data_IF_356850057946
#
_entry.id   IF_356850057946
#
_cell.length_a   1.000
_cell.length_b   1.000
_cell.length_c   1.000
_cell.angle_alpha   90.00
_cell.angle_beta   90.00
_cell.angle_gamma   90.00
#
_symmetry.space_group_name_H-M   'P 1'
#
loop_
_entity.id
_entity.type
_entity.pdbx_description
1 polymer ?
#
# COMPACT_ATOMS: atom_id res chain seq x y z
N UNK A 1 -32.60 -13.50 -20.59
CA UNK A 1 -31.25 -13.45 -19.82
C UNK A 1 -30.12 -13.25 -20.58
N UNK A 2 -29.76 -12.19 -21.59
CA UNK A 2 -28.23 -12.34 -22.41
C UNK A 2 -27.09 -12.99 -21.55
N UNK A 3 -26.70 -14.24 -22.07
CA UNK A 3 -25.43 -14.65 -21.37
C UNK A 3 -24.34 -13.50 -22.34
N UNK A 4 -23.79 -13.18 -20.89
CA UNK A 4 -22.54 -12.00 -20.86
C UNK A 4 -21.46 -12.78 -21.58
N UNK A 5 -20.86 -11.97 -22.92
CA UNK A 5 -19.84 -12.46 -23.81
C UNK A 5 -18.82 -12.58 -23.16
N UNK A 6 -17.99 -13.93 -23.09
CA UNK A 6 -16.88 -13.67 -22.19
C UNK A 6 -15.94 -13.49 -22.81
N UNK A 7 -14.84 -12.60 -22.49
CA UNK A 7 -13.85 -11.77 -23.62
C UNK A 7 -13.24 -12.76 -23.90
N UNK A 8 -12.93 -12.42 -25.63
CA UNK A 8 -11.37 -13.08 -26.33
C UNK A 8 -10.40 -13.58 -25.74
N UNK A 9 -9.96 -12.96 -25.21
CA UNK A 9 -9.00 -12.71 -24.78
C UNK A 9 -8.40 -13.85 -23.25
N UNK A 10 -9.69 -14.18 -22.82
CA UNK A 10 -9.97 -14.64 -21.36
C UNK A 10 -9.20 -16.29 -21.62
N UNK A 11 -8.30 -16.02 -20.54
CA UNK A 11 -7.62 -17.59 -20.51
C UNK A 11 -6.81 -18.08 -19.36
N UNK A 12 -7.46 -19.19 -18.91
CA UNK A 12 -7.31 -19.65 -17.46
C UNK A 12 -6.98 -18.74 -16.38
N UNK A 13 -8.53 -17.93 -16.46
CA UNK A 13 -8.49 -16.32 -15.58
C UNK A 13 -9.84 -16.89 -14.63
N UNK A 14 -9.62 -17.67 -13.88
CA UNK A 14 -11.00 -17.60 -12.84
C UNK A 14 -11.96 -16.59 -12.31
N UNK A 15 -13.04 -16.77 -12.50
CA UNK A 15 -13.98 -15.66 -11.28
C UNK A 15 -13.74 -14.92 -10.12
N UNK A 16 -13.44 -15.82 -9.97
CA UNK A 16 -12.74 -15.96 -8.19
C UNK A 16 -11.78 -14.93 -7.93
N UNK A 17 -10.62 -15.19 -9.04
CA UNK A 17 -9.21 -14.58 -9.01
C UNK A 17 -9.37 -13.13 -9.67
N UNK A 18 -10.72 -12.76 -10.33
CA UNK A 18 -10.91 -11.70 -11.68
C UNK A 18 -11.99 -10.66 -9.95
N UNK A 19 -12.61 -11.44 -9.42
CA UNK A 19 -13.23 -10.44 -8.22
C UNK A 19 -11.84 -10.32 -7.20
N UNK A 20 -11.42 -10.89 -6.96
CA UNK A 20 -10.19 -10.79 -5.92
C UNK A 20 -9.45 -10.00 -6.46
N UNK A 21 -9.00 -9.25 -7.79
CA UNK A 21 -8.10 -8.72 -7.57
C UNK A 21 -9.02 -7.33 -8.43
N UNK A 22 -10.52 -7.36 -8.36
CA UNK A 22 -11.39 -6.01 -7.82
C UNK A 22 -10.75 -5.83 -6.77
N UNK A 23 -11.14 -6.79 -5.35
CA UNK A 23 -11.20 -6.37 -3.93
C UNK A 23 -9.68 -6.12 -3.89
N UNK A 24 -8.88 -6.45 -4.36
CA UNK A 24 -6.93 -5.57 -3.79
C UNK A 24 -6.80 -4.73 -4.96
N UNK A 25 -7.45 -3.97 -5.86
CA UNK A 25 -7.49 -2.73 -6.43
C UNK A 25 -8.13 -1.83 -5.75
N UNK A 26 -9.44 -2.20 -4.58
CA UNK A 26 -10.09 -0.98 -3.97
C UNK A 26 -8.77 -1.09 -2.53
N UNK A 27 -8.59 -2.26 -2.32
CA UNK A 27 -7.54 -1.93 -1.38
C UNK A 27 -6.41 -1.18 -1.21
N UNK A 28 -5.66 -1.34 -2.55
CA UNK A 28 -4.69 -0.29 -2.95
C UNK A 28 -4.89 1.10 -2.79
N UNK A 29 -6.07 1.63 -3.12
CA UNK A 29 -6.44 2.72 -3.18
C UNK A 29 -7.07 3.04 -1.75
N UNK A 30 -7.62 2.13 -0.98
CA UNK A 30 -7.63 2.72 0.21
C UNK A 30 -5.80 3.02 0.81
N UNK A 31 -5.32 2.16 0.90
CA UNK A 31 -4.10 2.50 1.64
C UNK A 31 -3.33 3.49 0.48
N UNK A 32 -3.30 3.97 -0.66
CA UNK A 32 -3.17 5.18 -1.28
C UNK A 32 -3.87 6.34 -0.35
N UNK A 33 -4.84 6.65 -0.06
CA UNK A 33 -5.87 7.40 0.51
C UNK A 33 -5.40 7.45 1.91
N UNK A 34 -5.34 6.41 2.69
CA UNK A 34 -4.55 6.43 4.24
C UNK A 34 -3.49 6.92 4.19
N UNK A 35 -2.20 6.80 3.18
CA UNK A 35 -1.09 7.21 2.90
C UNK A 35 -1.07 9.33 3.01
N UNK A 36 -1.93 8.99 2.15
CA UNK A 36 -2.17 10.71 1.32
C UNK A 36 -2.90 11.20 2.77
N UNK A 37 -3.54 10.51 3.91
CA UNK A 37 -4.10 11.65 5.03
C UNK A 37 -2.61 11.49 6.07
N UNK A 38 -2.15 10.46 5.67
CA UNK A 38 -0.82 10.98 6.71
C UNK A 38 -0.07 12.00 6.23
N UNK A 39 0.68 12.18 4.81
CA UNK A 39 1.22 13.01 4.44
C UNK A 39 0.80 14.57 4.46
N UNK A 40 -0.75 14.69 4.64
CA UNK A 40 -1.11 16.45 4.98
C UNK A 40 -1.38 16.69 6.15
N UNK A 41 -1.48 15.22 7.20
CA UNK A 41 -1.31 15.52 8.43
C UNK A 41 0.12 16.16 9.03
N UNK A 42 1.26 15.70 8.46
CA UNK A 42 2.68 16.30 8.90
C UNK A 42 3.12 17.34 7.94
N UNK A 43 2.25 17.87 7.14
CA UNK A 43 2.02 19.20 6.19
C UNK A 43 1.66 20.20 6.98
N UNK A 44 0.22 20.07 7.65
CA UNK A 44 0.47 21.30 9.03
C UNK A 44 1.02 21.84 9.44
N UNK A 45 0.87 23.59 9.70
CA UNK A 45 1.25 24.34 10.33
C UNK A 45 1.75 23.70 11.57
N UNK A 46 0.96 23.83 12.54
CA UNK A 46 1.39 22.52 13.96
C UNK A 46 2.00 21.35 13.78
N UNK A 47 2.40 20.87 13.04
CA UNK A 47 3.10 19.57 13.03
C UNK A 47 4.55 19.63 12.46
N UNK A 48 4.25 20.51 10.78
CA UNK A 48 5.42 20.49 10.29
C UNK A 48 6.84 19.81 10.26
N UNK A 49 6.54 18.58 10.02
CA UNK A 49 7.10 17.72 9.13
C UNK A 49 7.45 17.25 8.21
N UNK A 50 8.09 18.31 7.11
CA UNK A 50 8.09 18.41 5.86
C UNK A 50 8.44 16.82 5.33
N UNK A 51 9.79 16.14 5.76
CA UNK A 51 10.00 14.94 5.48
C UNK A 51 9.10 13.40 6.03
N UNK A 52 8.48 13.52 6.81
CA UNK A 52 7.39 12.80 6.97
C UNK A 52 6.34 13.18 5.92
N UNK A 53 6.04 14.38 5.80
CA UNK A 53 4.80 14.62 4.52
C UNK A 53 5.05 13.85 3.22
N UNK A 54 6.64 14.06 2.44
CA UNK A 54 7.35 13.66 1.30
C UNK A 54 7.10 12.40 1.39
N UNK A 55 7.45 11.65 2.38
CA UNK A 55 7.64 10.16 3.21
C UNK A 55 6.88 9.68 2.51
N UNK A 56 5.49 10.02 3.46
CA UNK A 56 3.99 9.23 2.97
C UNK A 56 3.36 9.31 1.70
N UNK A 57 3.35 11.08 1.49
CA UNK A 57 2.78 11.41 -0.11
C UNK A 57 3.85 10.24 -0.90
N UNK A 58 4.88 10.00 -1.15
CA UNK A 58 5.69 9.02 -2.03
C UNK A 58 5.32 7.48 -2.24
N UNK A 59 4.72 7.54 -0.71
CA UNK A 59 4.07 5.65 -0.36
C UNK A 59 2.50 5.64 -0.92
N UNK A 60 1.97 7.47 -1.18
CA UNK A 60 0.57 7.29 -1.69
C UNK A 60 0.45 7.26 -2.95
N UNK A 61 1.34 7.42 -3.56
CA UNK A 61 1.46 7.59 -4.96
C UNK A 61 2.22 6.19 -5.49
N UNK A 62 3.24 5.54 -4.70
CA UNK A 62 3.59 4.11 -5.20
C UNK A 62 2.22 3.52 -4.93
N UNK A 63 1.22 3.73 -3.70
CA UNK A 63 0.12 2.30 -3.91
C UNK A 63 -1.04 2.93 -5.27
N UNK A 64 -1.33 4.08 -5.50
CA UNK A 64 -1.66 4.65 -6.18
C UNK A 64 -1.20 3.59 -7.87
N UNK A 65 0.07 3.49 -7.61
CA UNK A 65 0.47 2.80 -9.08
C UNK A 65 0.21 1.43 -8.72
N UNK A 66 0.15 0.55 -7.78
CA UNK A 66 -0.12 -0.85 -7.65
C UNK A 66 -1.59 -0.67 -8.00
N UNK A 67 -2.48 -0.34 -7.47
CA UNK A 67 -3.76 0.02 -8.36
C UNK A 67 -3.88 -0.02 -9.99
N UNK A 68 -3.44 0.89 -10.39
CA UNK A 68 -3.06 0.91 -11.33
C UNK A 68 -2.50 -0.39 -12.30
N UNK A 69 -1.33 -0.96 -11.76
CA UNK A 69 -1.03 -1.51 -12.50
C UNK A 69 -1.88 -3.24 -12.41
N UNK A 70 -2.59 -3.75 -11.42
CA UNK A 70 -3.68 -4.47 -11.22
C UNK A 70 -4.87 -4.40 -11.99
N UNK A 71 -5.17 -3.12 -12.30
CA UNK A 71 -6.19 -2.79 -13.24
C UNK A 71 -5.97 -3.06 -14.81
N UNK A 72 -4.53 -3.02 -15.00
CA UNK A 72 -3.85 -3.23 -16.33
C UNK A 72 -4.42 -4.31 -16.37
N UNK A 73 -3.89 -5.24 -15.18
CA UNK A 73 -3.06 -7.28 -15.26
C UNK A 73 -4.91 -7.54 -15.34
N UNK A 74 -6.18 -6.81 -14.84
CA UNK A 74 -7.19 -7.41 -14.94
C UNK A 74 -7.90 -7.05 -16.56
N UNK A 75 -7.48 -5.98 -17.19
CA UNK A 75 -7.98 -5.65 -18.43
C UNK A 75 -7.00 -6.65 -19.50
N UNK A 76 -5.75 -7.30 -19.04
CA UNK A 76 -5.00 -7.91 -19.99
C UNK A 76 -5.30 -8.97 -19.81
N UNK A 77 -5.80 -9.75 -18.82
CA UNK A 77 -5.92 -11.12 -18.82
C UNK A 77 -7.90 -11.50 -19.22
N UNK A 78 -8.70 -10.19 -19.58
CA UNK A 78 -9.68 -10.31 -20.04
C UNK A 78 -11.12 -10.12 -19.08
N UNK A 79 -10.35 -9.77 -17.95
CA UNK A 79 -11.37 -9.45 -16.51
C UNK A 79 -12.24 -7.91 -17.05
N UNK A 80 -13.02 -7.87 -16.16
CA UNK A 80 -13.55 -6.57 -15.86
C UNK A 80 -13.14 -5.72 -14.27
N UNK A 81 -12.76 -4.74 -14.86
CA UNK A 81 -12.45 -3.74 -13.44
C UNK A 81 -14.19 -3.34 -12.96
N UNK A 82 -14.25 -3.59 -11.53
CA UNK A 82 -15.64 -3.10 -10.61
C UNK A 82 -14.97 -2.11 -9.09
N UNK A 83 -14.88 -1.12 -9.90
CA UNK A 83 -14.52 0.01 -8.84
C UNK A 83 -15.84 -0.31 -7.59
N UNK A 84 -15.38 0.54 -6.40
CA UNK A 84 -15.84 0.57 -5.47
C UNK A 84 -15.44 2.12 -4.67
N UNK A 85 -16.28 2.19 -3.70
CA UNK A 85 -15.72 3.31 -2.90
C UNK A 85 -14.49 3.04 -2.12
N UNK A 86 -13.64 3.87 -2.18
CA UNK A 86 -13.02 4.11 -1.26
C UNK A 86 -13.43 4.41 -0.25
N UNK A 87 -13.09 3.93 0.89
CA UNK A 87 -13.49 4.13 2.44
C UNK A 87 -12.85 5.27 2.76
N UNK A 88 -13.23 6.01 3.38
CA UNK A 88 -12.05 7.34 4.35
C UNK A 88 -11.22 6.25 5.27
N UNK A 89 -10.34 6.80 5.80
CA UNK A 89 -9.20 6.48 7.09
C UNK A 89 -9.98 5.94 8.01
N UNK A 90 -9.49 5.61 8.71
CA UNK A 90 -10.04 5.24 10.40
C UNK A 90 -9.86 6.63 11.48
N UNK A 91 -8.92 7.90 11.11
CA UNK A 91 -8.54 8.77 11.50
C UNK A 91 -8.42 10.07 10.63
N UNK A 92 -8.40 11.17 11.49
CA UNK A 92 -8.12 12.62 10.60
C UNK A 92 -7.09 12.97 11.27
N UNK A 93 -6.43 12.42 12.72
CA UNK A 93 -5.43 13.00 13.36
C UNK A 93 -4.38 12.19 13.16
N UNK A 94 -3.82 12.02 13.08
CA UNK A 94 -2.29 10.67 13.34
C UNK A 94 -1.16 10.87 14.33
N UNK A 95 -1.54 11.69 15.00
CA UNK A 95 -0.56 12.15 16.21
C UNK A 95 0.61 12.46 16.86
N UNK A 96 1.15 11.20 16.06
CA UNK A 96 2.79 11.68 15.99
C UNK A 96 3.62 10.96 14.93
N UNK A 97 5.09 11.30 14.42
CA UNK A 97 5.77 10.69 13.64
C UNK A 97 5.72 9.32 14.12
N UNK A 98 5.79 8.80 15.05
CA UNK A 98 5.59 7.34 15.55
C UNK A 98 4.34 6.38 15.37
N UNK A 99 3.27 6.79 15.63
CA UNK A 99 2.14 6.54 15.32
C UNK A 99 1.63 6.15 14.13
N UNK A 100 2.22 7.31 13.23
CA UNK A 100 1.67 7.18 12.03
C UNK A 100 2.69 5.95 11.12
N UNK A 101 4.19 6.23 11.84
CA UNK A 101 4.89 4.82 11.45
C UNK A 101 4.48 3.53 11.71
N UNK A 102 3.50 3.38 12.64
CA UNK A 102 3.09 1.78 13.32
C UNK A 102 1.71 1.82 12.75
N UNK A 103 0.85 2.48 12.25
CA UNK A 103 -0.08 2.61 11.32
C UNK A 103 -0.06 2.37 10.44
N UNK A 104 0.83 2.57 9.36
CA UNK A 104 1.90 2.48 7.99
C UNK A 104 2.11 0.71 7.64
N UNK A 105 2.71 0.41 8.77
CA UNK A 105 3.46 -0.91 9.26
C UNK A 105 2.32 -1.68 9.61
N UNK A 106 1.43 -1.34 10.20
CA UNK A 106 -0.04 -2.21 10.26
C UNK A 106 -0.84 -2.22 8.66
N UNK A 107 -1.00 -1.27 7.94
CA UNK A 107 -1.64 -1.28 7.13
C UNK A 107 -1.10 -2.39 5.81
N UNK A 108 0.23 -1.78 5.73
CA UNK A 108 1.35 -3.13 4.96
C UNK A 108 1.33 -4.41 5.08
N UNK A 109 1.04 -4.83 6.51
CA UNK A 109 0.88 -6.05 6.95
C UNK A 109 -0.36 -6.44 6.55
N UNK A 110 -1.31 -5.84 6.50
CA UNK A 110 -2.98 -6.50 6.71
C UNK A 110 -2.79 -6.41 4.41
N UNK A 111 -2.19 -5.31 4.00
CA UNK A 111 -2.20 -5.45 2.14
C UNK A 111 -1.36 -6.76 1.81
N UNK A 112 -0.39 -6.91 2.42
CA UNK A 112 0.44 -8.06 2.19
C UNK A 112 -0.04 -9.85 2.55
N UNK A 113 -0.90 -9.29 3.88
CA UNK A 113 -1.82 -10.84 3.82
C UNK A 113 -2.79 -10.62 3.05
N UNK A 114 -3.53 -10.00 2.57
CA UNK A 114 -4.44 -9.86 1.30
C UNK A 114 -4.07 -10.17 0.04
N UNK A 115 -2.52 -10.11 -0.30
CA UNK A 115 -1.66 -10.23 -1.39
C UNK A 115 -1.32 -12.33 -1.21
N UNK A 116 -1.19 -12.51 -0.06
CA UNK A 116 -0.44 -13.94 0.41
C UNK A 116 -2.58 -14.94 -0.06
N UNK A 117 -3.39 -14.43 0.62
CA UNK A 117 -4.73 -15.08 0.31
C UNK A 117 -4.99 -14.92 -1.48
N UNK A 118 -4.05 -13.94 -1.87
CA UNK A 118 -4.84 -13.84 -3.34
C UNK A 118 -3.91 -14.71 -4.23
N UNK A 119 -2.77 -14.96 -3.53
CA UNK A 119 -1.25 -16.01 -4.06
C UNK A 119 -2.23 -17.40 -3.95
N UNK A 120 -2.61 -17.54 -3.03
CA UNK A 120 -3.21 -19.00 -2.25
C UNK A 120 -3.96 -19.36 -3.48
N UNK A 121 -5.31 -18.11 -3.87
CA UNK A 121 -6.14 -18.20 -3.97
C UNK A 121 -5.93 -18.99 -5.89
N UNK A 122 -4.95 -17.88 -6.88
CA UNK A 122 -4.31 -17.96 -7.55
C UNK A 122 -3.75 -19.86 -7.45
N UNK A 123 -3.29 -19.97 -7.10
CA UNK A 123 -2.33 -21.29 -6.79
C UNK A 123 -3.74 -22.71 -6.71
N UNK A 124 -4.72 -22.47 -5.52
CA UNK A 124 -5.90 -23.15 -5.85
C UNK A 124 -6.58 -23.19 -7.03
N UNK A 125 -6.72 -22.26 -8.44
CA UNK A 125 -7.03 -22.32 -9.52
C UNK A 125 -5.74 -22.38 -10.52
N UNK A 126 -4.85 -22.73 -10.06
CA UNK A 126 -3.77 -23.45 -10.69
C UNK A 126 -3.26 -22.36 -12.12
N UNK A 127 -3.63 -20.78 -11.63
CA UNK A 127 -3.07 -19.56 -12.47
C UNK A 127 -1.75 -19.27 -12.09
N UNK A 128 -0.90 -20.06 -12.76
CA UNK A 128 0.60 -19.65 -12.63
C UNK A 128 1.10 -18.38 -13.04
N UNK A 129 0.27 -17.84 -14.10
CA UNK A 129 0.70 -16.55 -14.20
C UNK A 129 0.40 -15.31 -13.40
N UNK A 130 -0.72 -15.73 -12.72
CA UNK A 130 -1.13 -14.63 -11.56
C UNK A 130 -0.34 -15.01 -10.62
N UNK A 131 0.03 -16.22 -10.16
CA UNK A 131 0.81 -16.48 -8.93
C UNK A 131 2.45 -16.01 -8.91
N UNK A 132 3.21 -15.62 -10.33
CA UNK A 132 4.29 -15.06 -10.85
C UNK A 132 4.16 -13.40 -11.15
N UNK A 133 3.00 -12.84 -11.67
CA UNK A 133 3.11 -11.79 -11.26
C UNK A 133 2.78 -10.89 -9.75
N UNK A 134 2.05 -12.00 -8.82
CA UNK A 134 2.11 -11.53 -7.51
C UNK A 134 3.49 -11.31 -7.48
N UNK A 135 4.36 -12.40 -7.17
CA UNK A 135 6.37 -12.57 -6.76
C UNK A 135 6.54 -11.33 -7.25
N UNK A 136 6.55 -11.48 -8.60
CA UNK A 136 7.48 -10.85 -9.48
C UNK A 136 7.42 -8.93 -8.90
N UNK A 137 5.74 -8.48 -8.60
CA UNK A 137 5.73 -7.12 -8.35
C UNK A 137 5.37 -6.57 -7.51
N UNK A 138 4.90 -8.17 -6.30
CA UNK A 138 3.67 -7.14 -5.12
C UNK A 138 4.68 -7.63 -3.25
N UNK A 139 4.72 -9.00 -3.55
CA UNK A 139 5.40 -9.74 -2.44
C UNK A 139 6.68 -8.89 -2.48
N UNK A 140 7.54 -8.91 -3.08
CA UNK A 140 8.87 -8.64 -2.81
C UNK A 140 8.93 -7.46 -1.86
N UNK A 141 8.37 -6.67 -2.57
CA UNK A 141 8.10 -4.60 -2.15
C UNK A 141 7.63 -4.89 -1.20
N UNK A 142 6.57 -5.54 -1.03
CA UNK A 142 5.98 -5.53 0.74
C UNK A 142 6.78 -5.68 1.79
N UNK A 143 7.89 -6.65 0.96
CA UNK A 143 8.47 -7.31 2.21
C UNK A 143 9.48 -6.29 2.96
N UNK A 144 9.81 -5.90 1.69
CA UNK A 144 10.97 -4.36 1.67
C UNK A 144 10.36 -3.01 2.57
N UNK A 145 9.15 -3.19 2.22
CA UNK A 145 8.24 -1.61 2.99
C UNK A 145 8.10 -2.26 4.20
N UNK A 146 7.68 -3.49 4.94
CA UNK A 146 7.29 -3.61 6.17
C UNK A 146 8.80 -3.44 6.55
N UNK A 147 10.16 -4.16 6.61
CA UNK A 147 10.72 -4.26 7.16
C UNK A 147 11.38 -2.49 7.24
N UNK A 148 11.55 -1.58 6.56
CA UNK A 148 11.82 -0.03 6.27
C UNK A 148 11.14 0.62 7.17
N UNK A 149 9.70 0.60 7.43
CA UNK A 149 8.81 1.02 8.21
C UNK A 149 9.09 0.25 10.12
N UNK A 150 9.21 -0.79 9.66
CA UNK A 150 9.36 -1.32 10.81
C UNK A 150 10.93 -1.43 11.70
N UNK A 151 11.98 -0.86 10.67
CA UNK A 151 13.60 -0.31 11.35
C UNK A 151 12.88 1.17 11.94
N UNK A 152 11.95 2.05 10.64
CA UNK A 152 11.41 3.23 11.28
C UNK A 152 10.93 3.25 12.85
N UNK A 153 9.89 2.57 12.91
CA UNK A 153 9.61 2.53 13.98
C UNK A 153 10.62 2.28 15.49
N UNK A 154 11.18 0.84 15.35
CA UNK A 154 12.43 0.80 16.08
C UNK A 154 12.98 2.25 16.48
N UNK A 155 13.32 2.77 15.41
CA UNK A 155 13.93 3.94 15.49
C UNK A 155 13.80 5.10 16.54
N UNK A 156 12.61 5.32 16.13
CA UNK A 156 11.83 6.35 16.60
C UNK A 156 11.66 5.67 18.22
N UNK A 157 11.13 4.62 18.27
CA UNK A 157 10.65 4.50 20.09
C UNK A 157 12.30 4.58 20.41
N UNK A 158 13.28 3.59 20.16
CA UNK A 158 14.72 3.99 20.77
C UNK A 158 15.09 5.48 21.44
N UNK A 159 15.13 6.40 20.31
CA UNK A 159 14.97 8.00 20.57
C UNK A 159 14.07 7.80 21.84
N UNK A 160 13.08 7.57 22.13
CA UNK A 160 11.92 8.03 23.42
C UNK A 160 11.04 9.20 22.58
N UNK A 161 10.26 8.92 21.20
CA UNK A 161 9.53 9.46 20.53
C UNK A 161 8.06 8.63 21.30
N UNK A 162 7.03 9.26 21.64
CA UNK A 162 6.84 10.86 21.14
C UNK A 162 6.89 11.64 22.50
N UNK A 163 7.52 11.31 23.31
CA UNK A 163 7.56 12.43 24.79
C UNK A 163 9.07 12.96 24.58
N UNK A 164 10.08 12.67 23.85
CA UNK A 164 10.94 13.13 23.44
C UNK A 164 11.26 14.67 22.15
N UNK A 165 10.86 15.86 22.89
CA UNK A 165 9.92 16.35 21.55
C UNK A 165 11.40 17.07 20.69
N UNK A 166 12.67 16.71 20.44
CA UNK A 166 13.56 16.22 19.45
C UNK A 166 13.56 15.30 18.71
N UNK A 167 13.11 14.10 19.11
CA UNK A 167 13.30 13.37 18.48
C UNK A 167 12.56 13.17 17.11
N UNK A 168 11.41 13.07 17.06
CA UNK A 168 10.79 13.57 15.76
C UNK A 168 11.80 14.57 14.85
N UNK A 169 11.98 15.09 15.06
CA UNK A 169 12.37 16.55 14.72
C UNK A 169 13.48 16.10 13.92
N UNK A 170 14.59 15.34 14.65
CA UNK A 170 16.11 14.99 14.20
C UNK A 170 15.63 13.89 13.51
N UNK A 171 15.17 12.78 13.53
CA UNK A 171 13.86 11.68 12.67
C UNK A 171 14.07 12.23 11.04
N UNK A 172 13.40 13.57 11.13
CA UNK A 172 12.81 13.89 9.97
C UNK A 172 13.71 14.50 8.96
N UNK A 173 14.90 14.76 9.78
CA UNK A 173 16.18 15.91 9.10
C UNK A 173 17.12 14.41 8.80
N UNK A 174 16.97 13.59 9.70
CA UNK A 174 18.69 12.97 9.31
C UNK A 174 18.53 11.47 8.76
N UNK A 175 16.98 10.91 9.18
CA UNK A 175 16.59 9.98 8.30
C UNK A 175 15.54 9.87 7.05
N UNK A 176 14.74 10.36 7.23
CA UNK A 176 13.55 10.88 6.21
C UNK A 176 14.34 11.51 4.56
N UNK A 177 14.94 12.34 5.30
CA UNK A 177 15.43 13.56 4.44
C UNK A 177 16.21 12.55 3.21
N UNK A 178 17.14 11.79 3.32
CA UNK A 178 17.74 10.88 2.43
C UNK A 178 17.44 9.56 1.87
N UNK A 179 16.08 9.79 1.90
CA UNK A 179 15.12 8.51 1.36
C UNK A 179 14.78 9.17 -0.22
N UNK A 180 15.86 10.05 -0.43
CA UNK A 180 15.72 10.60 -1.94
C UNK A 180 16.53 10.20 -3.13
N UNK A 181 17.61 9.21 -3.04
CA UNK A 181 18.57 8.93 -3.67
C UNK A 181 18.29 7.42 -4.72
N UNK A 182 17.40 6.72 -4.12
CA UNK A 182 17.42 5.69 -4.59
C UNK A 182 16.14 5.40 -5.46
N UNK A 183 15.92 5.91 -6.60
CA UNK A 183 14.97 5.73 -8.06
C UNK A 183 15.80 5.64 -9.02
#
# INVERSE_FOLDING_TARGET
MATARISQVRQNYHPDCEAAINGQISLELYASYVYQSMAFYFDRDDVALRNFARFFQRHAREEARHAEMLMELQNQRGGRIRLRDVKKPDRDDWESGLRAMECALHLEKSVNQSLLDLHQLATDKNDAQLCDFLEAHYLRERVKAIEELGGHVTSLCSMGAPEAGLTEYLFDRLTLRHSHKEN
#
